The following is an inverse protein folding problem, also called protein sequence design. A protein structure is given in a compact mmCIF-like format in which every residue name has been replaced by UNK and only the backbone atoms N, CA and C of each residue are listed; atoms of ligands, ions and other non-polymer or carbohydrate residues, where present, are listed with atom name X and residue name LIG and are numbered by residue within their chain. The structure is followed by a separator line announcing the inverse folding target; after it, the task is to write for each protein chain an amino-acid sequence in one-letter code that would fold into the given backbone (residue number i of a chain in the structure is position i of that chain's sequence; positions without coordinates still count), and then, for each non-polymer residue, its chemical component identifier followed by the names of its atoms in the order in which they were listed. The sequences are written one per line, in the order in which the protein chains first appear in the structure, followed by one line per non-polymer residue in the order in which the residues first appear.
data_IF_099206000705
#
_entry.id   IF_099206000705
#
_cell.length_a   1.000
_cell.length_b   1.000
_cell.length_c   1.000
_cell.angle_alpha   90.00
_cell.angle_beta   90.00
_cell.angle_gamma   90.00
#
_symmetry.space_group_name_H-M   'P 1'
#
loop_
_entity.id
_entity.type
_entity.pdbx_description
1 polymer ?
#
# COMPACT_ATOMS: atom_id res chain seq x y z
N UNK A 1 -18.82 -20.39 -11.46
CA UNK A 1 -19.77 -19.71 -10.50
C UNK A 1 -19.44 -17.76 -10.23
N UNK A 2 -20.98 -17.40 -11.34
CA UNK A 2 -20.37 -15.84 -11.04
C UNK A 2 -20.81 -15.19 -9.68
N UNK A 3 -19.62 -14.57 -9.56
CA UNK A 3 -19.85 -13.49 -8.51
C UNK A 3 -20.85 -12.36 -8.96
N UNK A 4 -21.85 -11.97 -8.18
CA UNK A 4 -22.73 -10.93 -8.34
C UNK A 4 -21.80 -10.05 -7.89
N UNK A 5 -21.45 -9.02 -8.43
CA UNK A 5 -21.10 -7.73 -8.15
C UNK A 5 -21.98 -7.01 -6.73
N UNK A 6 -21.80 -6.64 -5.55
CA UNK A 6 -23.22 -6.22 -4.57
C UNK A 6 -23.22 -5.04 -5.67
N UNK A 7 -24.71 -4.97 -4.89
CA UNK A 7 -25.40 -3.92 -5.64
C UNK A 7 -24.98 -2.20 -4.94
N UNK A 8 -24.67 -1.33 -5.82
CA UNK A 8 -24.52 -0.26 -5.53
C UNK A 8 -26.18 -0.08 -4.70
N UNK A 9 -25.58 0.56 -3.50
CA UNK A 9 -26.97 1.06 -2.15
C UNK A 9 -26.56 2.25 -2.04
N UNK A 10 -27.36 3.22 -1.93
CA UNK A 10 -27.80 4.71 -1.62
C UNK A 10 -27.20 4.68 -0.14
N UNK A 11 -26.67 5.87 0.35
CA UNK A 11 -26.05 5.73 1.56
C UNK A 11 -27.22 6.28 2.27
N UNK A 12 -28.46 6.45 2.12
CA UNK A 12 -28.84 7.05 2.90
C UNK A 12 -30.04 5.48 3.27
N UNK A 13 -29.72 4.17 2.81
CA UNK A 13 -30.26 3.19 2.99
C UNK A 13 -29.04 2.07 3.89
N UNK A 14 -28.08 2.38 4.50
CA UNK A 14 -26.60 1.96 5.20
C UNK A 14 -27.91 2.21 6.48
N UNK A 15 -27.19 1.22 7.64
CA UNK A 15 -27.98 1.23 8.84
C UNK A 15 -27.45 2.96 9.49
N UNK A 16 -27.98 2.60 10.65
CA UNK A 16 -28.03 4.34 11.51
C UNK A 16 -26.47 4.04 12.15
N UNK A 17 -26.09 2.67 12.48
CA UNK A 17 -25.06 2.34 13.42
C UNK A 17 -23.94 1.99 12.90
N UNK A 18 -23.21 2.76 12.07
CA UNK A 18 -22.36 2.87 11.29
C UNK A 18 -21.12 2.84 12.40
N UNK A 19 -19.88 2.07 11.99
CA UNK A 19 -18.59 3.03 12.91
C UNK A 19 -18.23 4.03 11.73
N UNK A 20 -17.52 4.97 12.67
CA UNK A 20 -16.87 6.21 11.76
C UNK A 20 -15.02 6.17 12.19
N UNK A 21 -14.66 6.23 10.86
CA UNK A 21 -13.15 6.28 11.14
C UNK A 21 -12.44 7.34 10.69
N UNK A 22 -11.39 7.95 10.61
CA UNK A 22 -10.82 9.04 9.29
C UNK A 22 -10.38 8.58 8.16
N UNK A 23 -9.99 6.96 7.90
CA UNK A 23 -9.02 6.82 6.79
C UNK A 23 -9.38 4.70 7.39
N UNK A 24 -10.41 4.72 5.89
CA UNK A 24 -10.57 3.36 5.31
C UNK A 24 -9.47 2.82 4.65
N UNK A 25 -8.76 1.41 4.81
CA UNK A 25 -7.60 1.18 3.55
C UNK A 25 -8.41 0.10 3.58
N UNK A 26 -8.41 -0.14 1.76
CA UNK A 26 -8.97 -1.91 1.54
C UNK A 26 -7.89 -2.68 0.74
N UNK A 27 -7.36 -3.92 1.49
CA UNK A 27 -6.48 -4.64 1.37
C UNK A 27 -5.16 -3.70 2.29
N UNK A 28 -4.57 -5.38 2.30
CA UNK A 28 -3.54 -5.48 3.63
C UNK A 28 -2.38 -6.37 2.68
N UNK A 29 -2.04 -6.02 1.78
CA UNK A 29 -0.57 -5.69 1.24
C UNK A 29 -0.10 -5.10 1.36
N UNK A 30 1.33 -4.45 0.88
CA UNK A 30 2.07 -4.07 1.38
C UNK A 30 1.90 -2.38 1.23
N UNK A 31 1.12 -1.68 0.19
CA UNK A 31 0.45 -0.47 -0.11
C UNK A 31 -0.23 0.00 1.02
N UNK A 32 -1.33 -1.11 1.01
CA UNK A 32 -2.55 -0.97 2.15
C UNK A 32 -1.91 -0.87 3.57
N UNK A 33 -0.80 -1.99 4.11
CA UNK A 33 0.18 -1.65 5.25
C UNK A 33 0.63 -0.47 5.84
N UNK A 34 1.64 0.21 4.41
CA UNK A 34 1.82 1.24 4.42
C UNK A 34 0.99 2.25 4.59
N UNK A 35 0.12 2.38 3.66
CA UNK A 35 -1.03 3.32 3.98
C UNK A 35 -1.50 3.96 5.32
N UNK A 36 -2.03 2.80 5.36
CA UNK A 36 -2.52 2.79 7.33
C UNK A 36 -1.59 2.68 8.26
N UNK A 37 -0.32 2.48 8.14
CA UNK A 37 1.21 2.90 9.20
C UNK A 37 0.91 4.24 9.07
N UNK A 38 1.57 4.70 7.38
CA UNK A 38 1.90 6.84 7.35
C UNK A 38 0.46 7.33 7.95
N UNK A 39 -1.27 6.70 7.84
CA UNK A 39 -2.24 7.56 8.55
C UNK A 39 -2.38 7.35 9.91
N UNK A 40 -1.70 6.37 10.47
CA UNK A 40 -2.10 6.15 12.08
C UNK A 40 -0.70 6.75 12.42
N UNK A 41 0.27 7.01 12.30
CA UNK A 41 1.48 7.76 12.87
C UNK A 41 1.18 9.52 12.57
N UNK A 42 0.16 9.86 11.34
CA UNK A 42 -0.12 11.24 11.23
C UNK A 42 -1.35 11.59 12.27
N UNK A 43 -1.37 10.24 13.22
CA UNK A 43 -2.69 10.48 14.82
C UNK A 43 -4.20 10.64 13.76
N UNK A 44 -4.31 9.92 12.65
CA UNK A 44 -5.53 9.33 12.19
C UNK A 44 -6.25 7.90 13.03
N UNK A 45 -7.33 7.89 12.83
CA UNK A 45 -8.15 6.39 13.45
C UNK A 45 -8.48 6.05 12.14
N UNK A 46 -7.60 4.32 12.09
CA UNK A 46 -7.52 3.96 10.62
C UNK A 46 -8.33 2.53 10.81
N UNK A 47 -8.94 2.35 9.68
CA UNK A 47 -9.55 0.76 9.99
C UNK A 47 -9.39 0.48 8.68
N UNK A 48 -8.22 -0.91 8.71
CA UNK A 48 -7.78 -1.83 7.35
C UNK A 48 -8.62 -2.86 7.64
N UNK A 49 -9.15 -3.22 6.00
CA UNK A 49 -10.03 -4.13 5.57
C UNK A 49 -9.19 -5.03 4.93
N UNK A 50 -9.38 -6.63 5.03
CA UNK A 50 -8.72 -7.40 4.31
C UNK A 50 -9.86 -8.86 4.08
N UNK A 51 -9.86 -9.16 2.79
CA UNK A 51 -10.53 -9.88 2.37
C UNK A 51 -10.22 -11.69 2.80
N UNK A 52 -8.81 -11.59 2.96
CA UNK A 52 -8.16 -12.93 3.18
C UNK A 52 -8.15 -12.99 4.89
N UNK A 53 -8.06 -14.42 5.47
CA UNK A 53 -7.82 -14.79 6.66
C UNK A 53 -6.50 -14.14 7.25
N UNK A 54 -5.92 -13.55 6.43
CA UNK A 54 -4.21 -13.38 6.80
C UNK A 54 -3.61 -11.70 6.02
N UNK A 55 -2.74 -11.39 6.19
CA UNK A 55 -2.58 -10.21 5.67
C UNK A 55 -1.29 -10.45 4.64
N UNK A 56 -0.93 -9.60 4.08
CA UNK A 56 0.45 -9.91 2.89
C UNK A 56 0.00 -9.56 1.59
N UNK A 57 -1.08 -10.59 1.38
CA UNK A 57 -1.63 -10.53 -0.04
C UNK A 57 -0.37 -11.43 -1.38
N UNK A 58 -0.02 -10.63 -2.60
CA UNK A 58 1.18 -10.90 -3.16
C UNK A 58 2.24 -10.26 -3.18
N UNK A 59 2.27 -9.15 -2.11
CA UNK A 59 3.63 -8.81 -1.47
C UNK A 59 4.26 -10.02 -0.66
N UNK A 60 3.44 -10.57 0.42
CA UNK A 60 3.91 -11.70 0.69
C UNK A 60 4.92 -13.19 0.20
N UNK A 61 4.42 -12.87 -1.20
CA UNK A 61 4.93 -13.57 -1.92
C UNK A 61 6.54 -13.51 -2.93
N UNK A 62 6.56 -12.13 -2.52
CA UNK A 62 7.99 -11.49 -3.26
C UNK A 62 9.39 -11.92 -2.50
N UNK A 63 10.03 -11.87 -2.93
CA UNK A 63 11.34 -11.64 -2.65
C UNK A 63 12.13 -10.13 -1.26
N UNK A 64 11.05 -9.49 -1.23
CA UNK A 64 11.38 -8.20 -0.81
C UNK A 64 11.92 -7.54 -1.37
N UNK A 65 12.69 -7.49 -2.49
CA UNK A 65 13.34 -6.61 -3.25
C UNK A 65 12.84 -5.17 -3.26
N UNK A 66 13.37 -4.16 -2.55
CA UNK A 66 13.08 -2.55 -3.09
C UNK A 66 14.31 -1.95 -3.61
N UNK A 67 14.20 -0.88 -4.65
CA UNK A 67 14.91 -0.13 -5.51
C UNK A 67 14.12 1.17 -4.80
N UNK A 68 14.88 2.32 -4.17
CA UNK A 68 14.66 2.99 -3.46
C UNK A 68 15.14 4.62 -3.54
N UNK A 69 16.02 4.54 -4.67
CA UNK A 69 16.70 5.57 -5.40
C UNK A 69 17.87 6.39 -4.30
N UNK A 70 18.49 5.86 -3.15
CA UNK A 70 19.52 5.72 -2.54
C UNK A 70 18.94 6.41 -1.08
N UNK A 71 20.08 6.91 -0.16
CA UNK A 71 19.95 7.07 1.09
C UNK A 71 19.38 6.20 2.22
N UNK A 72 19.50 5.14 1.61
CA UNK A 72 19.23 3.76 2.52
C UNK A 72 20.58 3.51 3.61
N UNK A 73 20.60 3.06 4.73
CA UNK A 73 21.24 2.50 5.54
C UNK A 73 22.21 1.74 4.76
N UNK A 74 21.56 0.39 4.29
CA UNK A 74 22.27 -0.49 3.29
C UNK A 74 23.25 0.47 2.10
N UNK A 75 22.74 1.02 1.35
CA UNK A 75 23.49 1.77 0.42
C UNK A 75 24.81 2.95 1.17
N UNK A 76 24.33 3.09 2.32
CA UNK A 76 25.84 4.10 2.65
C UNK A 76 26.83 3.02 3.30
N UNK A 77 26.39 2.12 4.47
CA UNK A 77 27.25 0.82 4.80
C UNK A 77 27.81 0.51 4.02
N UNK A 78 27.54 0.06 2.34
CA UNK A 78 28.23 -0.98 1.46
C UNK A 78 28.74 0.47 0.57
N UNK A 79 28.68 1.68 0.50
CA UNK A 79 29.74 2.76 -0.26
C UNK A 79 28.63 2.94 -1.48
N UNK A 80 27.60 2.60 -1.77
CA UNK A 80 26.94 2.74 -2.92
C UNK A 80 26.11 4.17 -3.21
N UNK A 81 26.10 4.81 -3.86
CA UNK A 81 25.92 5.89 -4.10
C UNK A 81 25.03 5.96 -5.01
N UNK A 82 23.30 6.15 -5.00
CA UNK A 82 22.54 6.60 -5.72
C UNK A 82 21.47 7.99 -5.83
N UNK A 83 20.50 8.27 -6.15
CA UNK A 83 20.06 9.20 -5.90
C UNK A 83 18.64 8.98 -6.60
N UNK A 84 17.51 9.56 -6.20
CA UNK A 84 16.14 9.46 -6.90
C UNK A 84 16.30 9.87 -8.61
N UNK A 85 17.01 11.01 -8.94
CA UNK A 85 17.21 11.70 -10.25
C UNK A 85 17.63 10.26 -11.03
N UNK A 86 18.83 9.37 -10.65
CA UNK A 86 19.34 7.90 -11.30
C UNK A 86 18.39 7.09 -11.56
N UNK A 87 17.67 7.10 -9.95
CA UNK A 87 16.35 5.94 -10.14
C UNK A 87 15.38 6.19 -11.45
N UNK A 88 14.86 7.74 -11.26
CA UNK A 88 14.19 8.54 -12.49
C UNK A 88 14.70 7.99 -13.98
N UNK A 89 16.11 8.32 -13.97
CA UNK A 89 16.47 7.93 -15.62
C UNK A 89 16.53 6.09 -15.39
N UNK A 90 16.47 5.80 -14.44
CA UNK A 90 16.49 4.47 -14.83
C UNK A 90 15.14 3.67 -15.38
N UNK A 91 14.28 4.07 -14.70
CA UNK A 91 12.81 3.52 -14.86
C UNK A 91 12.30 4.38 -15.78
N UNK A 92 13.08 5.62 -16.18
CA UNK A 92 12.32 5.68 -17.77
C UNK A 92 13.00 4.86 -18.81
N UNK A 93 14.35 4.92 -18.88
CA UNK A 93 15.00 3.88 -20.06
C UNK A 93 14.45 2.64 -19.86
N UNK A 94 13.89 1.71 -18.77
CA UNK A 94 13.33 0.32 -19.19
C UNK A 94 11.77 0.18 -19.14
N UNK A 95 11.25 1.69 -19.14
CA UNK A 95 10.05 1.70 -19.46
C UNK A 95 9.67 2.14 -20.70
N UNK A 96 10.55 2.43 -21.39
CA UNK A 96 10.79 2.98 -23.42
C UNK A 96 10.59 1.75 -24.01
N UNK A 97 10.68 0.49 -23.46
CA UNK A 97 11.46 -0.34 -24.03
C UNK A 97 9.89 -0.75 -25.33
#
# INVERSE_FOLDING_TARGET
MTTELPAVVAASTLPEDVETTDVVVIGFGIAGGCAALEAALAGARVVLLERAATYGGTSAMSGGHFYLGGGTAVQQATGHEDSAEEMYQYLMAVSRG
#
